data_IF_614278101122
#
_entry.id   IF_614278101122
#
_cell.length_a   1.000
_cell.length_b   1.000
_cell.length_c   1.000
_cell.angle_alpha   90.00
_cell.angle_beta   90.00
_cell.angle_gamma   90.00
#
_symmetry.space_group_name_H-M   'P 1'
#
loop_
_entity.id
_entity.type
_entity.pdbx_description
1 polymer ?
#
# COMPACT_ATOMS: atom_id res chain seq x y z
N UNK A 1 1.39 -0.85 34.50
CA UNK A 1 1.09 -0.46 33.51
C UNK A 1 0.27 1.02 33.47
N UNK A 2 0.66 2.41 32.53
CA UNK A 2 0.40 3.53 32.87
C UNK A 2 -1.42 3.09 32.05
N UNK A 3 -2.42 3.92 32.36
CA UNK A 3 -3.65 3.96 31.46
C UNK A 3 -3.45 4.94 30.92
N UNK A 4 -3.86 4.37 29.37
CA UNK A 4 -4.02 5.06 28.27
C UNK A 4 -5.67 5.75 28.60
N UNK A 5 -5.13 7.11 28.66
CA UNK A 5 -6.07 8.44 28.75
C UNK A 5 -6.52 10.02 28.04
N UNK A 6 -7.40 10.30 27.57
CA UNK A 6 -7.49 11.13 26.81
C UNK A 6 -7.74 11.37 25.48
N UNK A 7 -7.50 10.11 24.75
CA UNK A 7 -7.73 9.77 23.10
C UNK A 7 -8.47 10.98 22.38
N UNK A 8 -7.76 11.21 21.29
CA UNK A 8 -8.70 11.88 20.24
C UNK A 8 -8.46 11.74 18.90
N UNK A 9 -9.40 11.67 17.85
CA UNK A 9 -8.90 11.41 16.52
C UNK A 9 -9.02 12.68 15.65
N UNK A 10 -7.44 12.08 14.88
CA UNK A 10 -7.53 12.95 13.58
C UNK A 10 -7.35 12.30 12.23
N UNK A 11 -7.71 13.07 11.05
CA UNK A 11 -7.73 12.53 9.86
C UNK A 11 -6.61 12.95 9.61
N UNK A 12 -5.51 11.69 8.91
CA UNK A 12 -4.17 11.91 8.37
C UNK A 12 -4.42 12.16 7.12
N UNK A 13 -5.36 11.20 6.04
CA UNK A 13 -5.70 11.35 4.98
C UNK A 13 -7.40 10.88 4.68
N UNK A 14 -7.94 11.22 3.88
CA UNK A 14 -8.93 10.65 3.46
C UNK A 14 -9.14 11.04 1.75
N UNK A 15 -9.46 9.73 0.58
CA UNK A 15 -9.64 9.88 -0.29
C UNK A 15 -10.95 9.58 -0.87
N UNK A 16 -11.61 10.15 -1.86
CA UNK A 16 -12.90 10.22 -2.43
C UNK A 16 -12.85 9.02 -3.35
N UNK A 17 -12.18 8.39 -4.22
CA UNK A 17 -12.28 7.70 -5.20
C UNK A 17 -11.19 6.39 -5.10
N UNK A 18 -9.93 6.62 -4.17
CA UNK A 18 -9.40 5.51 -3.51
C UNK A 18 -9.66 5.05 -2.20
N UNK A 19 -8.74 4.24 -1.49
CA UNK A 19 -8.21 4.01 -0.10
C UNK A 19 -6.94 4.12 0.54
N UNK A 20 -7.03 4.04 1.31
CA UNK A 20 -6.02 4.02 1.99
C UNK A 20 -5.52 2.59 3.06
N UNK A 21 -4.70 2.04 3.03
CA UNK A 21 -4.28 0.75 4.18
C UNK A 21 -2.82 0.54 4.60
N UNK A 22 -2.68 -0.17 5.44
CA UNK A 22 -1.24 -0.63 5.40
C UNK A 22 -0.17 0.48 6.28
N UNK A 23 -0.72 1.93 7.49
CA UNK A 23 -0.11 2.56 7.43
C UNK A 23 0.77 1.99 8.93
N UNK A 24 2.00 3.06 8.73
CA UNK A 24 3.60 2.65 9.46
C UNK A 24 3.29 4.13 9.94
N UNK A 25 3.83 4.90 11.33
CA UNK A 25 4.37 5.53 11.62
C UNK A 25 5.68 5.95 12.69
N UNK A 26 6.17 6.91 12.54
CA UNK A 26 7.55 6.62 12.92
C UNK A 26 7.76 8.26 13.52
N UNK A 27 7.83 8.49 15.14
CA UNK A 27 8.62 9.75 15.31
C UNK A 27 9.80 9.76 14.93
N UNK A 28 10.07 11.05 14.29
CA UNK A 28 11.57 11.19 13.68
C UNK A 28 12.08 12.04 14.89
N UNK A 29 13.73 11.52 14.79
CA UNK A 29 14.36 12.59 15.30
C UNK A 29 14.31 14.21 15.66
N UNK A 30 13.54 14.88 15.06
CA UNK A 30 13.17 16.17 15.07
C UNK A 30 12.24 16.14 15.87
N UNK A 31 10.99 15.35 15.79
CA UNK A 31 10.23 15.48 16.79
C UNK A 31 8.67 15.11 16.11
N UNK A 32 8.96 15.43 14.66
CA UNK A 32 8.34 15.17 13.48
C UNK A 32 7.56 13.41 13.18
N UNK A 33 5.99 13.49 12.87
CA UNK A 33 5.33 11.87 12.93
C UNK A 33 5.82 11.85 11.53
N UNK A 34 6.52 10.91 10.80
CA UNK A 34 6.44 9.93 9.76
C UNK A 34 5.26 9.19 9.67
N UNK A 35 4.79 9.41 8.69
CA UNK A 35 3.74 8.24 8.26
C UNK A 35 4.23 7.75 6.62
N UNK A 36 4.33 6.24 6.48
CA UNK A 36 4.25 5.90 5.12
C UNK A 36 3.02 4.45 5.21
N UNK A 37 2.29 4.54 3.63
CA UNK A 37 1.04 4.02 3.90
C UNK A 37 0.89 3.44 2.37
N UNK A 38 -0.02 2.75 1.70
CA UNK A 38 -0.39 2.49 0.83
C UNK A 38 -1.85 3.25 0.15
N UNK A 39 -1.24 4.17 -1.00
CA UNK A 39 -3.11 4.16 -1.60
C UNK A 39 -3.60 3.42 -2.74
N UNK A 40 -4.21 2.58 -2.91
CA UNK A 40 -4.99 2.29 -3.64
C UNK A 40 -5.32 2.44 -4.72
N UNK A 41 -5.55 1.94 -6.15
CA UNK A 41 -5.87 2.21 -7.07
C UNK A 41 -7.88 2.56 -6.89
N UNK A 42 -8.02 1.90 -6.44
CA UNK A 42 -9.75 2.19 -6.02
C UNK A 42 -10.24 2.29 -4.69
N UNK A 43 -11.27 2.14 -4.62
CA UNK A 43 -12.06 2.10 -3.45
C UNK A 43 -11.88 1.05 -2.61
N UNK A 44 -11.32 -0.46 -2.98
CA UNK A 44 -11.10 -1.13 -2.61
C UNK A 44 -9.78 -1.86 -2.24
N UNK A 45 -9.10 -2.88 -1.37
CA UNK A 45 -7.97 -3.19 -0.62
C UNK A 45 -7.58 -4.54 -2.02
N UNK A 46 -6.68 -3.93 -2.75
CA UNK A 46 -6.29 -5.19 -3.76
C UNK A 46 -4.93 -5.41 -4.24
N UNK A 47 -4.37 -5.29 -3.06
CA UNK A 47 -2.80 -5.09 -3.40
C UNK A 47 -2.02 -4.23 -4.26
N UNK A 48 -3.11 -3.25 -5.34
CA UNK A 48 -2.30 -2.66 -6.53
C UNK A 48 -1.85 -1.50 -6.38
N UNK A 49 -2.09 -0.73 -4.87
CA UNK A 49 -1.71 0.29 -4.77
C UNK A 49 -0.11 0.85 -4.42
N UNK A 50 0.06 2.07 -4.68
CA UNK A 50 1.62 2.98 -4.61
C UNK A 50 2.12 2.74 -3.44
N UNK A 51 3.17 3.23 -2.81
CA UNK A 51 3.50 3.35 -1.71
C UNK A 51 3.92 5.22 -1.47
N UNK A 52 2.73 5.53 -0.72
CA UNK A 52 2.96 7.53 0.07
C UNK A 52 3.21 7.19 1.22
N UNK A 53 3.91 8.75 1.60
CA UNK A 53 4.34 9.46 2.44
C UNK A 53 4.06 10.33 2.66
N UNK A 54 3.52 10.94 4.16
CA UNK A 54 3.08 11.90 4.77
C UNK A 54 3.57 12.37 6.03
N UNK A 55 3.33 13.70 6.17
CA UNK A 55 4.61 14.31 7.61
C UNK A 55 3.66 15.18 8.23
N UNK A 56 3.49 15.01 9.92
CA UNK A 56 3.17 15.76 10.85
C UNK A 56 4.19 16.66 11.42
N UNK A 57 4.16 17.73 11.77
CA UNK A 57 5.06 18.94 12.57
C UNK A 57 4.54 19.19 14.08
N UNK A 58 3.14 18.77 14.09
CA UNK A 58 2.15 19.15 15.11
C UNK A 58 1.80 18.11 15.74
N UNK A 59 2.40 16.79 15.86
CA UNK A 59 1.84 15.74 16.91
C UNK A 59 0.69 14.73 16.38
N UNK A 60 0.44 14.96 14.86
CA UNK A 60 -0.47 14.02 14.49
C UNK A 60 -1.64 14.78 14.13
N UNK A 61 -1.56 16.30 14.58
CA UNK A 61 -3.21 17.09 14.59
C UNK A 61 -3.49 17.11 13.13
N UNK A 62 -2.13 17.24 12.15
CA UNK A 62 -2.06 17.89 11.08
C UNK A 62 -1.22 17.21 9.83
N UNK A 63 -1.51 16.82 8.90
CA UNK A 63 -0.72 16.18 8.24
C UNK A 63 -0.50 16.95 6.65
N UNK A 64 0.58 17.06 6.18
CA UNK A 64 0.96 17.44 4.98
C UNK A 64 0.31 16.32 3.65
N UNK A 65 -0.19 17.25 2.05
CA UNK A 65 -0.29 15.98 1.11
C UNK A 65 0.25 15.46 0.58
N UNK A 66 -0.42 14.10 0.40
CA UNK A 66 0.76 12.57 0.25
C UNK A 66 1.53 12.34 -1.13
N UNK A 67 2.84 12.29 -0.29
CA UNK A 67 3.93 11.98 -2.10
C UNK A 67 4.21 10.48 -2.24
N UNK A 68 4.17 10.45 -3.31
CA UNK A 68 4.24 9.22 -3.96
C UNK A 68 6.17 8.80 -3.78
N UNK A 69 6.29 7.70 -3.64
CA UNK A 69 7.52 7.10 -2.95
C UNK A 69 7.80 6.31 -4.45
N UNK A 70 6.80 5.00 -3.93
CA UNK A 70 6.94 3.99 -5.15
C UNK A 70 5.64 4.50 -6.08
N UNK A 71 5.56 4.55 -7.32
CA UNK A 71 4.46 4.95 -8.45
C UNK A 71 4.15 3.30 -8.24
N UNK A 72 2.83 3.02 -8.55
CA UNK A 72 2.73 2.08 -9.38
C UNK A 72 2.48 2.27 -10.75
N UNK A 73 2.82 1.29 -11.53
CA UNK A 73 2.38 0.91 -13.16
C UNK A 73 1.25 0.52 -13.63
N UNK A 74 0.97 0.31 -15.28
CA UNK A 74 0.10 -0.48 -15.60
C UNK A 74 0.00 -1.89 -14.79
N UNK A 75 1.29 -2.59 -14.84
CA UNK A 75 1.78 -4.36 -14.22
C UNK A 75 2.00 -4.20 -12.94
N UNK A 76 2.59 -3.16 -12.10
CA UNK A 76 2.72 -2.99 -10.82
C UNK A 76 2.27 -2.50 -9.88
N UNK A 77 2.55 -2.81 -8.57
CA UNK A 77 2.21 -2.16 -7.17
C UNK A 77 2.78 -2.37 -6.16
N UNK A 78 2.80 -1.59 -5.08
CA UNK A 78 3.10 -2.09 -3.86
C UNK A 78 2.39 -1.88 -2.44
N UNK A 79 3.09 -2.12 -2.05
CA UNK A 79 2.04 -3.10 -0.51
C UNK A 79 3.23 -3.47 0.63
N UNK A 80 2.76 -3.56 1.79
CA UNK A 80 3.36 -3.88 3.08
C UNK A 80 4.75 -3.08 3.17
N UNK A 81 4.39 -1.58 3.00
CA UNK A 81 5.45 -0.86 3.65
C UNK A 81 5.87 -0.41 4.89
N UNK A 82 7.07 0.05 5.18
CA UNK A 82 7.68 0.99 6.49
C UNK A 82 8.65 1.29 6.50
N UNK A 83 9.26 2.00 7.63
CA UNK A 83 9.74 3.03 7.71
C UNK A 83 11.04 2.87 8.90
N UNK A 84 12.49 2.99 8.27
CA UNK A 84 13.36 3.23 9.57
C UNK A 84 13.91 4.58 9.50
N UNK A 85 14.33 5.31 10.37
CA UNK A 85 15.22 6.29 10.47
C UNK A 85 16.54 6.04 10.96
N UNK A 86 17.72 6.27 9.83
CA UNK A 86 18.92 5.51 10.67
C UNK A 86 19.64 7.02 10.94
N UNK A 87 20.64 6.51 11.98
CA UNK A 87 21.69 7.68 13.11
C UNK A 87 21.73 8.72 12.40
N UNK A 88 22.24 9.11 10.58
CA UNK A 88 22.02 9.77 10.23
C UNK A 88 21.06 11.11 9.59
N UNK A 89 19.66 10.29 10.33
CA UNK A 89 18.72 11.05 9.57
C UNK A 89 18.05 10.76 8.16
N UNK A 90 19.03 9.85 7.48
CA UNK A 90 18.56 9.04 6.14
C UNK A 90 17.16 7.76 6.81
N UNK A 91 15.90 8.22 5.90
CA UNK A 91 15.03 7.56 5.99
C UNK A 91 15.12 6.02 4.94
N UNK A 92 15.18 4.58 5.28
CA UNK A 92 14.63 4.00 4.91
C UNK A 92 13.36 3.54 4.92
N UNK A 93 13.01 3.32 3.44
CA UNK A 93 11.38 2.50 3.35
C UNK A 93 11.24 1.55 2.44
N UNK A 94 10.82 0.36 2.96
CA UNK A 94 10.95 -0.74 2.47
C UNK A 94 9.33 -1.07 2.19
N UNK A 95 9.14 -2.00 1.26
CA UNK A 95 7.95 -2.36 0.72
C UNK A 95 7.79 -3.90 -0.20
N UNK A 96 6.93 -4.53 -0.24
CA UNK A 96 6.60 -5.34 -1.18
C UNK A 96 6.31 -4.53 -2.54
N UNK A 97 6.82 -6.04 -3.65
CA UNK A 97 6.27 -5.06 -4.70
C UNK A 97 4.90 -6.47 -5.68
N UNK A 98 3.90 -6.23 -6.03
CA UNK A 98 3.44 -6.90 -6.90
C UNK A 98 2.93 -6.65 -7.77
N UNK A 99 2.85 -8.09 -9.06
CA UNK A 99 2.41 -7.54 -10.44
C UNK A 99 1.47 -7.92 -10.90
N UNK A 100 0.85 -7.32 -11.98
CA UNK A 100 -0.25 -7.80 -12.33
C UNK A 100 -0.05 -8.10 -13.69
N UNK A 101 0.12 -9.19 -13.95
CA UNK A 101 0.03 -10.07 -15.17
C UNK A 101 -1.78 -10.09 -15.84
N UNK A 102 -2.11 -9.23 -16.64
CA UNK A 102 -2.99 -9.59 -17.53
C UNK A 102 -3.05 -10.66 -18.67
N UNK A 103 -3.78 -11.78 -18.34
CA UNK A 103 -4.12 -13.07 -19.06
C UNK A 103 -4.03 -12.68 -20.57
N UNK A 104 -3.09 -11.78 -20.71
CA UNK A 104 -3.24 -12.67 -22.68
C UNK A 104 -4.01 -13.69 -23.07
N UNK A 105 -5.39 -13.87 -23.69
CA UNK A 105 -5.94 -14.78 -24.06
C UNK A 105 -4.33 -15.82 -24.42
N UNK A 106 -4.38 -16.66 -24.24
CA UNK A 106 -3.29 -17.77 -24.80
C UNK A 106 -4.54 -18.49 -25.75
N UNK A 107 -5.64 -18.24 -27.35
CA UNK A 107 -5.99 -18.09 -28.12
C UNK A 107 -6.07 -19.65 -28.00
N UNK A 108 -6.53 -20.42 -27.09
CA UNK A 108 -6.67 -21.94 -27.50
C UNK A 108 -7.57 -22.41 -28.58
N UNK A 109 -8.21 -21.33 -28.94
CA UNK A 109 -9.28 -21.30 -30.09
C UNK A 109 -9.11 -21.53 -31.32
N UNK A 110 -8.22 -22.63 -31.65
CA UNK A 110 -7.78 -22.80 -33.07
C UNK A 110 -8.13 -24.30 -33.32
N UNK A 111 -8.94 -25.03 -32.46
CA UNK A 111 -9.21 -26.15 -32.90
C UNK A 111 -10.75 -26.52 -32.24
N UNK A 112 -11.85 -26.54 -31.62
CA UNK A 112 -13.19 -26.53 -30.81
C UNK A 112 -14.07 -25.19 -30.73
N UNK A 113 -15.02 -25.14 -32.06
CA UNK A 113 -15.55 -23.86 -32.24
C UNK A 113 -17.23 -23.53 -30.75
N UNK A 114 -16.46 -23.33 -29.53
CA UNK A 114 -17.36 -22.65 -28.35
C UNK A 114 -16.55 -21.65 -28.03
N UNK A 115 -18.09 -20.57 -28.22
CA UNK A 115 -17.81 -19.52 -27.53
C UNK A 115 -17.99 -19.27 -26.10
N UNK A 116 -17.48 -18.39 -25.40
CA UNK A 116 -17.21 -18.76 -23.78
C UNK A 116 -17.28 -16.72 -23.48
N UNK A 117 -19.05 -16.66 -22.95
CA UNK A 117 -19.15 -15.24 -22.57
C UNK A 117 -17.89 -14.57 -21.52
N UNK A 118 -17.40 -13.72 -22.33
CA UNK A 118 -16.19 -13.11 -21.23
C UNK A 118 -17.09 -12.15 -19.77
N UNK A 119 -16.70 -13.10 -18.93
CA UNK A 119 -17.03 -12.57 -17.54
C UNK A 119 -15.89 -13.63 -16.54
N UNK A 120 -15.31 -12.57 -15.79
CA UNK A 120 -14.31 -12.55 -14.51
C UNK A 120 -13.14 -12.04 -14.56
N UNK A 121 -12.37 -11.14 -14.65
CA UNK A 121 -11.28 -10.49 -14.09
C UNK A 121 -10.12 -11.47 -12.84
N UNK A 122 -10.21 -12.26 -13.62
CA UNK A 122 -8.81 -13.59 -12.69
C UNK A 122 -7.75 -12.86 -12.55
N UNK A 123 -7.73 -12.60 -11.37
CA UNK A 123 -6.41 -12.35 -10.46
C UNK A 123 -6.11 -13.63 -10.08
N UNK A 124 -4.54 -13.67 -9.96
CA UNK A 124 -3.47 -14.71 -9.28
C UNK A 124 -3.48 -14.21 -8.12
N UNK A 125 -3.35 -14.65 -6.69
CA UNK A 125 -2.67 -13.98 -5.78
C UNK A 125 -1.81 -14.87 -5.50
N UNK A 126 -0.84 -14.58 -5.55
CA UNK A 126 0.54 -15.27 -5.51
C UNK A 126 0.99 -14.92 -3.82
N UNK A 127 0.30 -15.21 -2.81
CA UNK A 127 0.64 -15.55 -1.39
C UNK A 127 1.32 -16.63 -1.49
N UNK A 128 2.25 -16.24 -1.23
CA UNK A 128 3.48 -16.94 -0.15
C UNK A 128 3.60 -16.91 0.82
N UNK A 129 2.44 -17.28 1.67
CA UNK A 129 2.86 -17.55 3.51
C UNK A 129 3.66 -18.68 3.19
N UNK A 130 5.10 -18.04 3.98
CA UNK A 130 6.25 -18.69 4.26
C UNK A 130 5.93 -18.55 5.71
N UNK A 131 6.07 -20.01 6.26
CA UNK A 131 5.23 -20.51 7.80
C UNK A 131 6.56 -20.85 8.27
N UNK A 132 6.99 -19.71 8.88
CA UNK A 132 8.22 -20.16 9.87
C UNK A 132 7.83 -21.52 10.91
N UNK A 133 8.23 -21.84 10.65
CA UNK A 133 8.48 -22.91 12.16
C UNK A 133 9.45 -22.18 12.81
N UNK A 134 10.21 -22.33 14.29
CA UNK A 134 10.81 -21.80 14.78
C UNK A 134 11.88 -23.41 14.93
#
# INVERSE_FOLDING_TARGET
MSEINNVTHHTMVKYDSTCANQVQVRTLKNGDLFAVFNQERYPIHHDTGQTVTTRSKDGGITWSEPKVVVPWTQTRGSWDCGVCELHDGTLIINFNFCGFFLKKELNLNNHLGLQVPSQGNGEIGLGHTGHWDG
#
